data_IF_450861651277
#
_entry.id   IF_450861651277
#
_cell.length_a   1.000
_cell.length_b   1.000
_cell.length_c   1.000
_cell.angle_alpha   90.00
_cell.angle_beta   90.00
_cell.angle_gamma   90.00
#
_symmetry.space_group_name_H-M   'P 1'
#
loop_
_entity.id
_entity.type
_entity.pdbx_description
1 polymer ?
#
# COMPACT_ATOMS: atom_id res chain seq x y z
N UNK A 1 2.43 5.69 2.24
CA UNK A 1 2.05 5.01 1.25
C UNK A 1 2.36 3.43 2.34
N UNK A 2 1.97 2.34 2.96
CA UNK A 2 1.61 1.32 3.32
C UNK A 2 2.03 0.06 2.86
N UNK A 3 2.90 -0.58 3.25
CA UNK A 3 2.67 -2.28 3.21
C UNK A 3 1.81 -2.76 4.19
N UNK A 4 1.05 -3.42 3.99
CA UNK A 4 -0.07 -4.46 4.61
C UNK A 4 -0.15 -5.78 4.67
N UNK A 5 -0.32 -6.66 5.16
CA UNK A 5 -0.80 -8.20 5.17
C UNK A 5 0.80 -8.44 5.20
N UNK A 6 0.49 -9.76 5.05
CA UNK A 6 2.08 -10.96 4.86
C UNK A 6 3.18 -10.32 5.05
N UNK A 7 3.44 -9.07 4.19
CA UNK A 7 4.76 -8.35 3.89
C UNK A 7 4.99 -7.59 4.72
N UNK A 8 3.50 -6.62 5.53
CA UNK A 8 4.07 -6.20 6.93
C UNK A 8 4.84 -6.88 8.26
N UNK A 9 3.97 -7.92 8.44
CA UNK A 9 4.38 -8.60 9.26
C UNK A 9 5.86 -9.78 9.27
N UNK A 10 6.53 -9.47 7.13
CA UNK A 10 7.73 -9.81 7.52
C UNK A 10 7.72 -11.15 6.82
N UNK A 11 6.61 -11.59 6.13
CA UNK A 11 6.59 -12.36 5.79
C UNK A 11 6.47 -12.65 4.27
N UNK A 12 7.29 -13.72 3.43
CA UNK A 12 7.32 -13.51 2.04
C UNK A 12 5.93 -14.30 1.38
N UNK A 13 5.07 -13.50 0.75
CA UNK A 13 3.65 -14.12 0.11
C UNK A 13 4.05 -13.81 -1.59
N UNK A 14 2.80 -14.16 -2.23
CA UNK A 14 2.59 -14.03 -3.72
C UNK A 14 1.93 -12.58 -3.81
N UNK A 15 1.45 -12.46 -2.92
CA UNK A 15 0.62 -10.76 -3.20
C UNK A 15 1.39 -9.64 -2.42
N UNK A 16 1.79 -8.91 -2.54
CA UNK A 16 2.41 -7.71 -1.67
C UNK A 16 0.74 -6.45 -1.81
N UNK A 17 0.29 -6.18 -0.77
CA UNK A 17 -0.59 -5.69 -0.64
C UNK A 17 -0.16 -3.94 -0.06
N UNK A 18 -0.28 -3.24 -0.75
CA UNK A 18 -0.04 -1.71 -0.61
C UNK A 18 -1.20 -0.58 -0.31
N UNK A 19 -1.22 0.11 0.68
CA UNK A 19 -2.21 1.43 0.40
C UNK A 19 -1.71 2.53 0.04
N UNK A 20 -1.94 3.51 -0.42
CA UNK A 20 -1.73 4.45 -1.29
C UNK A 20 -2.51 5.57 -0.04
N UNK A 21 -2.06 6.74 0.10
CA UNK A 21 -2.89 7.80 0.90
C UNK A 21 -2.59 9.32 0.05
N UNK A 22 -3.65 9.72 -0.12
CA UNK A 22 -3.61 11.26 -0.96
C UNK A 22 -5.20 10.97 -1.58
N UNK A 23 -5.49 12.58 -1.40
CA UNK A 23 -7.00 13.48 -1.66
C UNK A 23 -7.09 13.13 -3.59
N UNK A 24 -6.00 13.31 -4.13
CA UNK A 24 -6.23 13.13 -5.84
C UNK A 24 -5.07 12.48 -6.27
N UNK A 25 -5.44 10.87 -5.99
CA UNK A 25 -4.54 9.79 -6.50
C UNK A 25 -4.85 9.37 -8.09
N UNK A 26 -4.48 9.48 -8.84
CA UNK A 26 -4.57 8.87 -10.48
C UNK A 26 -4.67 7.58 -10.47
N UNK A 27 -6.04 6.89 -10.48
CA UNK A 27 -6.13 5.76 -9.92
C UNK A 27 -5.95 4.73 -11.62
N UNK A 28 -5.52 5.59 -12.58
CA UNK A 28 -6.17 4.82 -14.04
C UNK A 28 -4.03 4.66 -14.34
N UNK A 29 -3.46 5.73 -13.66
CA UNK A 29 -1.67 5.60 -13.99
C UNK A 29 -1.26 4.84 -12.87
N UNK A 30 -2.03 4.99 -11.95
CA UNK A 30 -1.02 3.80 -10.55
C UNK A 30 -1.72 2.52 -11.05
N UNK A 31 -2.82 1.74 -11.47
CA UNK A 31 -3.28 0.82 -11.94
C UNK A 31 -2.18 0.11 -13.35
N UNK A 32 -1.41 1.10 -13.99
CA UNK A 32 -0.36 0.91 -15.12
C UNK A 32 0.63 0.28 -14.72
N UNK A 33 0.83 1.36 -13.38
CA UNK A 33 2.43 1.24 -12.94
C UNK A 33 2.49 -0.29 -11.70
N UNK A 34 1.41 0.05 -11.23
CA UNK A 34 0.94 -1.77 -10.47
C UNK A 34 1.15 -3.17 -11.48
N UNK A 35 0.66 -2.75 -12.41
CA UNK A 35 0.67 -3.76 -13.58
C UNK A 35 2.04 -3.90 -14.13
N UNK A 36 2.92 -2.73 -14.15
CA UNK A 36 4.43 -2.83 -14.79
C UNK A 36 5.26 -3.59 -13.58
N UNK A 37 5.34 -3.13 -12.51
CA UNK A 37 5.65 -3.35 -11.37
C UNK A 37 5.59 -5.11 -10.91
N UNK A 38 4.76 -5.15 -10.85
CA UNK A 38 3.96 -7.08 -10.61
C UNK A 38 5.08 -7.85 -11.49
N UNK A 39 5.18 -7.36 -12.72
CA UNK A 39 5.47 -7.95 -14.29
C UNK A 39 7.26 -7.99 -13.51
N UNK A 40 7.59 -6.86 -13.46
CA UNK A 40 9.08 -7.03 -13.02
C UNK A 40 9.47 -7.66 -11.55
N UNK A 41 9.17 -7.74 -10.93
CA UNK A 41 9.28 -8.63 -9.98
C UNK A 41 8.69 -9.89 -9.66
N UNK A 42 8.00 -10.22 -10.59
CA UNK A 42 6.94 -11.48 -10.54
C UNK A 42 6.05 -11.80 -9.49
N UNK A 43 5.62 -10.74 -8.71
CA UNK A 43 4.31 -10.78 -8.16
C UNK A 43 3.40 -10.10 -8.50
N UNK A 44 1.88 -10.67 -7.81
CA UNK A 44 1.00 -9.64 -7.42
C UNK A 44 0.90 -8.75 -6.74
N UNK A 45 0.61 -7.37 -6.97
CA UNK A 45 0.42 -6.38 -6.03
C UNK A 45 -0.90 -5.91 -6.06
N UNK A 46 -2.00 -6.13 -4.90
CA UNK A 46 -3.00 -5.65 -4.72
C UNK A 46 -2.78 -4.22 -3.81
N UNK A 47 -4.07 -3.36 -4.59
CA UNK A 47 -3.53 -2.01 -3.59
C UNK A 47 -5.03 -1.15 -3.61
N UNK A 48 -5.17 -0.30 -2.40
CA UNK A 48 -6.15 0.35 -1.86
C UNK A 48 -5.69 1.77 -1.46
N UNK A 49 -6.60 2.93 -2.43
CA UNK A 49 -6.09 4.05 -2.33
C UNK A 49 -7.06 4.77 -1.55
N UNK A 50 -7.13 5.45 -0.15
CA UNK A 50 -7.65 6.29 0.85
C UNK A 50 -7.35 7.65 0.75
N UNK A 51 -8.14 8.54 1.18
CA UNK A 51 -7.93 9.82 2.13
C UNK A 51 -7.35 10.02 2.55
N UNK A 52 -6.71 11.28 3.04
CA UNK A 52 -6.19 11.28 4.74
C UNK A 52 -6.90 11.19 5.79
N UNK A 53 -8.65 11.75 5.71
CA UNK A 53 -8.93 10.93 6.61
C UNK A 53 -9.09 9.86 6.79
N UNK A 54 -9.37 8.94 5.56
CA UNK A 54 -9.73 7.10 5.47
C UNK A 54 -8.27 7.05 6.19
N UNK A 55 -7.12 7.23 6.42
CA UNK A 55 -6.01 7.00 7.15
C UNK A 55 -5.81 6.56 8.49
N UNK A 56 -6.40 8.31 9.02
CA UNK A 56 -6.63 7.83 10.00
C UNK A 56 -7.31 6.88 10.68
N UNK A 57 -8.58 6.67 10.21
CA UNK A 57 -9.41 5.43 10.50
C UNK A 57 -8.94 4.18 10.92
N UNK A 58 -8.28 4.09 9.21
CA UNK A 58 -7.33 3.04 9.20
C UNK A 58 -6.06 2.57 9.82
N UNK A 59 -5.44 3.03 10.49
CA UNK A 59 -4.47 3.23 11.42
C UNK A 59 -5.22 2.62 12.80
N UNK A 60 -6.43 3.55 13.11
CA UNK A 60 -6.82 3.09 14.55
C UNK A 60 -7.31 1.61 15.42
N UNK A 61 -6.43 1.81 15.85
CA UNK A 61 -6.52 0.27 16.78
C UNK A 61 -5.76 -1.04 16.16
N UNK A 62 -4.99 -0.58 15.02
CA UNK A 62 -4.38 -1.59 14.69
C UNK A 62 -2.53 -1.70 15.24
N UNK A 63 -2.07 -2.67 15.30
CA UNK A 63 -0.55 -3.11 16.14
C UNK A 63 0.29 -2.69 14.92
N UNK A 64 1.56 -2.65 15.09
CA UNK A 64 2.40 -2.17 14.74
C UNK A 64 2.95 -3.53 13.43
N UNK A 65 2.39 -4.80 13.52
CA UNK A 65 3.00 -5.49 12.68
C UNK A 65 1.60 -5.58 11.59
N UNK A 66 0.44 -4.95 11.62
CA UNK A 66 -0.37 -4.76 10.48
C UNK A 66 0.08 -3.83 9.53
N UNK A 67 0.86 -3.16 9.69
CA UNK A 67 1.60 -1.94 8.60
C UNK A 67 2.28 -1.70 8.75
N UNK A 68 3.49 -1.39 7.52
CA UNK A 68 4.27 -0.66 7.66
C UNK A 68 4.80 0.41 6.87
N UNK A 69 5.18 1.29 7.25
CA UNK A 69 5.13 3.17 6.54
C UNK A 69 6.22 2.73 5.73
N UNK A 70 6.02 3.02 4.23
CA UNK A 70 7.12 2.92 2.98
C UNK A 70 7.96 4.21 2.62
N UNK A 71 6.41 4.84 2.49
CA UNK A 71 7.29 6.49 2.17
C UNK A 71 5.75 7.47 2.58
N UNK A 72 6.24 8.55 3.20
CA UNK A 72 5.62 9.45 2.85
C UNK A 72 5.99 10.87 2.71
N UNK A 73 5.76 11.97 1.81
CA UNK A 73 5.62 13.08 1.49
C UNK A 73 6.22 14.09 3.17
N UNK A 74 7.75 14.12 2.76
CA UNK A 74 8.73 14.86 3.84
C UNK A 74 7.54 16.24 3.97
N UNK A 75 7.08 16.83 4.73
CA UNK A 75 6.38 18.13 4.69
C UNK A 75 7.64 19.37 5.07
#
# INVERSE_FOLDING_TARGET
>A
VYVTGDYAAGMDAEVIELLFVGNAVDQEYLAELVKKAGRLIHRVINYLVHTETEEQEFLTGKEETEYLLLWQNEA
#
